data_IF_424581865290
#
_entry.id   IF_424581865290
#
_cell.length_a   1.000
_cell.length_b   1.000
_cell.length_c   1.000
_cell.angle_alpha   90.00
_cell.angle_beta   90.00
_cell.angle_gamma   90.00
#
_symmetry.space_group_name_H-M   'P 1'
#
loop_
_entity.id
_entity.type
_entity.pdbx_description
1 polymer ?
#
# COMPACT_ATOMS: atom_id res chain seq x y z
N UNK A 1 32.18 -15.77 7.22
CA UNK A 1 32.80 -15.41 8.50
C UNK A 1 32.20 -13.92 9.25
N UNK A 2 31.55 -13.53 8.65
CA UNK A 2 30.73 -12.00 9.15
C UNK A 2 30.08 -12.19 10.55
N UNK A 3 29.10 -13.56 10.17
CA UNK A 3 28.24 -13.76 11.32
C UNK A 3 29.04 -14.65 12.56
N UNK A 4 29.71 -15.35 11.85
CA UNK A 4 30.75 -16.05 12.97
C UNK A 4 31.44 -15.17 13.52
N UNK A 5 32.23 -13.89 13.00
CA UNK A 5 32.70 -12.75 14.12
C UNK A 5 31.64 -12.25 14.81
N UNK A 6 30.66 -12.13 14.45
CA UNK A 6 29.85 -11.39 15.56
C UNK A 6 29.01 -11.85 16.61
N UNK A 7 29.53 -13.05 16.15
CA UNK A 7 29.27 -14.36 17.61
C UNK A 7 30.63 -14.55 18.25
N UNK A 8 31.98 -14.21 17.72
CA UNK A 8 32.91 -14.16 18.82
C UNK A 8 33.73 -15.47 18.05
N UNK A 9 33.09 -15.74 16.95
CA UNK A 9 34.36 -16.63 16.55
C UNK A 9 35.21 -16.34 15.04
N UNK A 10 36.46 -16.44 15.41
CA UNK A 10 37.35 -15.82 13.95
C UNK A 10 37.42 -16.94 13.22
N UNK A 11 37.49 -17.07 11.71
CA UNK A 11 37.97 -18.14 11.24
C UNK A 11 37.33 -19.52 11.21
N UNK A 12 36.26 -19.23 11.34
CA UNK A 12 35.04 -20.87 11.75
C UNK A 12 33.69 -20.64 11.24
N UNK A 13 33.89 -19.81 10.01
CA UNK A 13 32.41 -19.83 9.35
C UNK A 13 31.79 -21.36 8.86
N UNK A 14 32.60 -22.26 8.89
CA UNK A 14 31.81 -23.17 8.35
C UNK A 14 31.54 -24.27 9.69
N UNK A 15 32.12 -23.66 10.71
CA UNK A 15 32.07 -24.76 11.68
C UNK A 15 30.48 -23.93 12.56
N UNK A 16 30.12 -22.94 12.12
CA UNK A 16 29.31 -22.48 12.91
C UNK A 16 27.89 -23.25 13.45
N UNK A 17 27.40 -23.52 12.34
CA UNK A 17 26.24 -24.62 12.33
C UNK A 17 25.99 -25.92 13.35
N UNK A 18 27.56 -26.43 12.95
CA UNK A 18 27.50 -27.25 13.79
C UNK A 18 27.94 -26.99 15.59
N UNK A 19 28.56 -25.84 15.49
CA UNK A 19 28.94 -25.46 16.86
C UNK A 19 27.39 -24.92 17.47
N UNK A 20 26.61 -24.34 17.04
CA UNK A 20 24.99 -23.72 17.02
C UNK A 20 24.10 -25.02 17.28
N UNK A 21 24.24 -26.19 16.50
CA UNK A 21 23.61 -27.20 16.43
C UNK A 21 24.19 -28.04 17.93
N UNK A 22 25.26 -27.97 18.09
CA UNK A 22 25.37 -28.66 19.55
C UNK A 22 25.29 -28.06 20.84
N UNK A 23 25.70 -26.83 20.49
CA UNK A 23 24.19 -25.90 21.68
C UNK A 23 23.10 -25.87 21.91
N UNK A 24 22.22 -26.84 20.08
CA UNK A 24 20.80 -27.13 20.39
C UNK A 24 19.78 -25.66 20.40
N UNK A 25 20.75 -24.94 19.94
CA UNK A 25 20.57 -23.50 20.10
C UNK A 25 19.66 -22.97 18.10
N UNK A 26 18.78 -22.18 17.84
CA UNK A 26 18.38 -21.55 16.69
C UNK A 26 18.74 -20.20 16.04
N UNK A 27 19.35 -19.91 15.31
CA UNK A 27 19.54 -18.64 15.10
C UNK A 27 18.75 -18.23 13.66
N UNK A 28 17.56 -17.31 13.80
CA UNK A 28 16.86 -16.38 12.70
C UNK A 28 17.34 -15.18 12.46
N UNK A 29 17.95 -14.95 11.37
CA UNK A 29 18.40 -13.40 11.18
C UNK A 29 16.91 -12.51 10.14
N UNK A 30 16.71 -11.80 11.02
CA UNK A 30 15.63 -10.73 10.23
C UNK A 30 16.63 -9.32 9.93
N UNK A 31 16.06 -9.31 8.40
CA UNK A 31 16.82 -8.00 7.55
C UNK A 31 15.71 -7.20 7.43
N UNK A 32 15.06 -5.84 7.94
CA UNK A 32 13.98 -4.98 7.46
C UNK A 32 15.22 -3.64 6.80
N UNK A 33 14.74 -2.89 5.86
CA UNK A 33 15.07 -1.56 5.61
C UNK A 33 16.44 -1.19 4.74
N UNK A 34 16.18 -2.35 3.83
CA UNK A 34 16.93 -2.61 2.82
C UNK A 34 17.34 -0.99 2.22
N UNK A 35 16.21 -0.43 2.02
CA UNK A 35 16.43 1.04 1.21
C UNK A 35 17.40 1.73 1.94
N UNK A 36 17.62 2.00 3.31
CA UNK A 36 18.78 2.58 3.58
C UNK A 36 19.69 2.30 3.33
N UNK A 37 20.59 0.77 2.99
CA UNK A 37 21.52 0.17 2.44
C UNK A 37 21.98 0.36 1.44
N UNK A 38 20.74 0.36 0.27
CA UNK A 38 20.43 0.35 -1.19
C UNK A 38 20.02 1.54 -1.60
N UNK A 39 20.41 2.72 -1.71
CA UNK A 39 19.51 3.51 -1.93
C UNK A 39 19.57 3.97 -3.71
N UNK A 40 20.62 3.62 -4.60
CA UNK A 40 20.38 3.32 -5.41
C UNK A 40 20.16 2.09 -6.46
N UNK A 41 19.41 1.24 -5.91
CA UNK A 41 19.02 -0.31 -6.17
C UNK A 41 18.35 -0.13 -7.59
N UNK A 42 17.55 0.86 -8.04
CA UNK A 42 17.12 1.27 -9.42
C UNK A 42 18.32 0.96 -10.26
N UNK A 43 19.18 1.56 -10.34
CA UNK A 43 20.40 2.39 -11.40
C UNK A 43 21.68 1.87 -10.96
N UNK A 44 22.53 1.45 -9.89
CA UNK A 44 23.25 0.66 -9.67
C UNK A 44 23.42 -1.38 -9.57
N UNK A 45 24.12 -1.55 -10.60
CA UNK A 45 24.48 -2.70 -11.24
C UNK A 45 24.75 -3.59 -9.80
N UNK A 46 25.91 -3.02 -9.27
CA UNK A 46 26.60 -3.60 -7.82
C UNK A 46 25.47 -3.75 -6.76
N UNK A 47 24.70 -2.78 -6.57
CA UNK A 47 23.62 -2.92 -5.20
C UNK A 47 22.14 -3.61 -5.75
N UNK A 48 22.44 -3.90 -7.52
CA UNK A 48 21.33 -4.54 -7.42
C UNK A 48 21.74 -6.18 -7.54
N UNK A 49 23.22 -6.42 -7.77
CA UNK A 49 23.83 -7.93 -7.54
C UNK A 49 23.72 -8.21 -6.21
N UNK A 50 24.09 -7.42 -5.08
CA UNK A 50 24.15 -7.47 -3.52
C UNK A 50 22.74 -7.83 -3.40
N UNK A 51 21.29 -7.28 -3.73
CA UNK A 51 20.26 -7.52 -3.70
C UNK A 51 19.36 -8.98 -4.06
N UNK A 52 19.58 -9.26 -4.88
CA UNK A 52 19.91 -10.16 -5.41
C UNK A 52 20.69 -11.72 -4.53
N UNK A 53 21.60 -11.61 -4.61
CA UNK A 53 22.66 -12.23 -3.81
C UNK A 53 21.49 -12.81 -2.55
N UNK A 54 21.91 -11.47 -1.80
CA UNK A 54 20.82 -11.40 -1.04
C UNK A 54 19.17 -12.13 -0.73
N UNK A 55 18.73 -11.85 -1.70
CA UNK A 55 17.17 -12.50 -1.25
C UNK A 55 17.19 -13.49 -2.34
N UNK A 56 17.98 -14.15 -3.35
CA UNK A 56 18.18 -15.49 -3.38
C UNK A 56 19.05 -16.41 -3.35
N UNK A 57 20.25 -16.00 -3.31
CA UNK A 57 21.35 -17.04 -3.15
C UNK A 57 21.42 -17.43 -1.62
N UNK A 58 21.74 -16.18 -0.81
CA UNK A 58 21.67 -16.54 1.04
C UNK A 58 20.82 -17.66 0.78
N UNK A 59 19.12 -17.42 0.84
CA UNK A 59 18.12 -18.41 1.21
C UNK A 59 18.42 -20.09 0.92
N UNK A 60 19.21 -19.62 -0.36
CA UNK A 60 19.26 -21.21 -1.36
C UNK A 60 20.51 -21.90 -0.63
N UNK A 61 21.36 -21.36 -0.15
CA UNK A 61 22.53 -21.90 0.40
C UNK A 61 22.11 -21.71 1.94
N UNK A 62 21.59 -21.26 2.71
CA UNK A 62 20.86 -21.64 3.75
C UNK A 62 20.59 -23.21 4.15
N UNK A 63 19.13 -22.70 2.93
CA UNK A 63 18.56 -24.63 3.05
C UNK A 63 19.43 -25.43 2.70
N UNK A 64 20.74 -25.50 2.86
CA UNK A 64 21.67 -26.91 1.82
C UNK A 64 22.51 -26.65 3.15
N UNK A 65 22.22 -25.67 4.02
CA UNK A 65 23.33 -26.24 5.44
C UNK A 65 22.57 -27.05 6.21
N UNK A 66 23.54 -28.04 6.77
CA UNK A 66 23.67 -29.22 7.45
C UNK A 66 22.74 -28.57 9.13
N UNK A 67 22.12 -29.53 9.79
CA UNK A 67 21.17 -29.20 11.27
C UNK A 67 20.24 -28.31 10.71
N UNK A 68 20.04 -27.14 9.63
CA UNK A 68 19.12 -26.30 9.89
C UNK A 68 18.52 -25.19 11.05
N UNK A 69 19.83 -24.86 11.74
CA UNK A 69 19.81 -24.19 12.67
C UNK A 69 19.92 -22.68 12.50
N UNK A 70 20.61 -22.18 11.30
CA UNK A 70 20.36 -20.50 10.62
C UNK A 70 19.05 -21.07 9.51
N UNK A 71 18.47 -19.66 9.66
CA UNK A 71 17.36 -19.65 9.04
C UNK A 71 17.59 -17.52 8.66
N UNK A 72 16.63 -17.31 8.07
CA UNK A 72 16.76 -15.10 7.72
C UNK A 72 15.13 -15.02 6.85
N UNK A 73 14.50 -13.99 7.44
CA UNK A 73 13.34 -13.73 6.97
C UNK A 73 14.09 -12.09 6.98
N UNK A 74 13.58 -11.82 5.46
CA UNK A 74 13.79 -10.18 4.64
C UNK A 74 12.48 -9.51 4.30
N UNK A 75 12.70 -8.06 4.82
CA UNK A 75 11.17 -7.76 5.08
C UNK A 75 11.86 -6.91 3.87
N UNK A 76 11.19 -6.94 2.22
CA UNK A 76 11.39 -5.87 1.51
C UNK A 76 10.69 -5.03 0.36
N UNK A 77 10.95 -4.08 -0.22
CA UNK A 77 10.07 -3.50 -0.56
C UNK A 77 10.16 -4.06 -2.23
N UNK A 78 8.58 -4.14 -3.00
CA UNK A 78 7.96 -4.61 -3.68
C UNK A 78 8.72 -4.21 -5.25
N UNK A 79 9.44 -2.95 -5.10
CA UNK A 79 10.10 -1.96 -5.99
C UNK A 79 11.28 -2.57 -6.53
N UNK A 80 11.86 -2.58 -4.73
CA UNK A 80 13.77 -3.22 -4.47
C UNK A 80 13.93 -4.74 -5.16
N UNK A 81 12.47 -5.49 -5.39
CA UNK A 81 12.41 -6.75 -5.50
C UNK A 81 12.63 -7.37 -7.09
N UNK A 82 11.69 -5.94 -7.68
CA UNK A 82 11.51 -6.09 -9.06
C UNK A 82 12.74 -5.06 -9.92
N UNK A 83 13.03 -4.38 -9.41
CA UNK A 83 14.46 -3.82 -9.72
C UNK A 83 15.92 -4.90 -9.76
N UNK A 84 15.78 -5.65 -8.53
CA UNK A 84 16.78 -6.30 -8.54
C UNK A 84 16.76 -7.54 -9.20
N UNK A 85 15.48 -8.22 -9.75
CA UNK A 85 15.63 -9.49 -9.55
C UNK A 85 14.47 -9.63 -11.46
N UNK A 86 15.03 -8.87 -12.36
CA UNK A 86 14.52 -8.55 -13.53
C UNK A 86 13.99 -9.79 -14.27
N UNK A 87 14.42 -11.17 -14.05
CA UNK A 87 14.09 -12.25 -15.58
C UNK A 87 12.96 -13.10 -14.72
N UNK A 88 13.28 -13.13 -12.80
CA UNK A 88 12.43 -14.14 -12.14
C UNK A 88 11.28 -13.28 -11.19
N UNK A 89 11.28 -12.16 -11.48
CA UNK A 89 10.70 -11.67 -9.92
C UNK A 89 8.80 -12.14 -9.99
N UNK A 90 8.84 -12.36 -11.37
CA UNK A 90 7.14 -13.14 -11.63
C UNK A 90 7.26 -14.42 -10.59
N UNK A 91 7.93 -15.23 -10.68
CA UNK A 91 8.25 -16.53 -9.94
C UNK A 91 8.06 -16.19 -8.67
N UNK A 92 8.74 -15.54 -8.14
CA UNK A 92 9.81 -15.17 -6.76
C UNK A 92 8.67 -14.36 -6.18
N UNK A 93 7.68 -13.25 -6.84
CA UNK A 93 6.32 -12.63 -6.22
C UNK A 93 5.45 -13.99 -6.09
N UNK A 94 4.99 -15.06 -7.16
CA UNK A 94 4.10 -15.93 -6.39
C UNK A 94 5.07 -16.89 -5.61
N UNK A 95 6.06 -17.01 -5.63
CA UNK A 95 6.33 -18.02 -4.09
C UNK A 95 6.16 -17.41 -2.71
N UNK A 96 5.79 -16.19 -3.06
CA UNK A 96 5.97 -15.52 -1.28
C UNK A 96 4.99 -14.59 -1.17
N UNK A 97 3.90 -14.90 -2.55
CA UNK A 97 2.76 -13.76 -2.23
C UNK A 97 1.97 -14.59 -1.24
N UNK A 98 1.78 -15.77 -0.22
CA UNK A 98 1.06 -15.45 1.33
C UNK A 98 1.08 -14.61 2.04
N UNK A 99 2.82 -14.32 1.60
CA UNK A 99 3.57 -14.06 2.88
C UNK A 99 3.46 -11.93 2.92
N UNK A 100 2.67 -11.64 1.90
CA UNK A 100 2.87 -10.32 1.35
C UNK A 100 2.19 -9.11 2.57
N UNK A 101 2.73 -8.78 3.08
CA UNK A 101 2.31 -8.08 4.23
C UNK A 101 1.56 -6.67 2.96
N UNK A 102 0.12 -6.58 3.23
CA UNK A 102 -0.54 -5.30 2.59
C UNK A 102 -1.68 -5.07 3.27
N UNK A 103 -1.36 -3.40 3.04
CA UNK A 103 -2.59 -3.45 3.91
C UNK A 103 -4.17 -3.89 2.81
N UNK A 104 -5.61 -4.35 3.09
CA UNK A 104 -6.16 -4.92 2.88
C UNK A 104 -7.97 -3.94 3.30
N UNK A 105 -8.40 -4.46 2.44
CA UNK A 105 -9.97 -4.12 3.36
C UNK A 105 -10.28 -3.91 4.59
N UNK A 106 -9.53 -5.24 5.06
CA UNK A 106 -10.48 -5.40 6.66
C UNK A 106 -8.91 -4.88 7.40
N UNK A 107 -7.76 -5.14 7.32
CA UNK A 107 -6.44 -4.79 7.88
C UNK A 107 -7.26 -3.33 7.65
N UNK A 108 -7.59 -2.42 6.95
CA UNK A 108 -8.00 -0.83 7.23
C UNK A 108 -9.12 -0.64 7.60
N UNK A 109 -10.05 -1.35 7.59
CA UNK A 109 -10.97 -1.16 8.94
C UNK A 109 -10.80 -1.37 10.17
N UNK A 110 -9.90 -2.27 10.38
CA UNK A 110 -8.95 -2.70 11.83
C UNK A 110 -8.17 -2.17 12.28
N UNK A 111 -7.04 -1.19 11.70
CA UNK A 111 -6.77 0.23 11.89
C UNK A 111 -7.69 1.07 12.44
N UNK A 112 -8.85 1.44 11.33
CA UNK A 112 -9.74 2.80 11.71
C UNK A 112 -10.54 2.20 13.16
N UNK A 113 -11.18 1.46 13.27
CA UNK A 113 -11.68 0.68 14.48
C UNK A 113 -10.71 0.80 15.97
N UNK A 114 -9.11 0.11 15.65
CA UNK A 114 -8.58 0.62 16.60
C UNK A 114 -8.20 1.69 16.70
N UNK A 115 -8.15 2.84 15.88
CA UNK A 115 -8.31 4.13 16.37
C UNK A 115 -9.25 4.96 16.67
N UNK A 116 -10.24 4.56 16.34
CA UNK A 116 -11.48 4.75 17.26
C UNK A 116 -11.43 4.61 18.54
N UNK A 117 -11.43 3.35 18.86
CA UNK A 117 -11.51 2.66 20.39
C UNK A 117 -10.27 3.43 20.97
N UNK A 118 -9.23 4.19 20.42
CA UNK A 118 -7.96 4.47 21.02
C UNK A 118 -8.95 6.25 21.47
N UNK A 119 -9.26 6.34 20.72
CA UNK A 119 -10.04 8.08 20.70
C UNK A 119 -11.47 7.88 21.57
N UNK A 120 -12.03 6.71 22.23
CA UNK A 120 -12.39 6.37 23.28
C UNK A 120 -14.12 6.86 21.85
N UNK A 121 -14.31 6.47 21.19
CA UNK A 121 -15.31 6.63 20.78
C UNK A 121 -16.31 4.78 20.59
N UNK A 122 -17.27 5.44 21.51
CA UNK A 122 -18.34 4.07 21.83
C UNK A 122 -18.39 3.18 20.56
N UNK A 123 -17.47 2.67 20.14
CA UNK A 123 -17.51 1.23 19.23
C UNK A 123 -18.17 0.51 20.34
N UNK A 124 -19.11 -0.66 19.83
CA UNK A 124 -19.51 -1.39 20.52
C UNK A 124 -18.69 -2.97 20.74
N UNK A 125 -16.96 -2.61 20.39
CA UNK A 125 -15.93 -2.95 20.63
C UNK A 125 -16.08 -4.46 21.60
N UNK A 126 -15.80 -5.59 21.47
CA UNK A 126 -14.33 -5.88 22.28
C UNK A 126 -13.54 -6.06 21.71
N UNK A 127 -11.99 -5.27 22.60
CA UNK A 127 -11.08 -5.01 21.60
C UNK A 127 -9.86 -6.46 21.31
N UNK A 128 -10.41 -7.58 22.00
CA UNK A 128 -9.82 -8.84 21.91
C UNK A 128 -10.31 -9.43 20.83
N UNK A 129 -11.54 -9.08 20.05
CA UNK A 129 -12.19 -9.80 18.78
C UNK A 129 -11.41 -8.98 17.07
N UNK A 130 -11.12 -7.78 17.91
CA UNK A 130 -10.88 -7.33 16.33
C UNK A 130 -9.95 -7.63 15.37
N UNK A 131 -9.05 -8.53 15.93
CA UNK A 131 -8.33 -9.29 14.56
C UNK A 131 -9.40 -10.68 13.93
N UNK A 132 -10.14 -10.78 14.76
CA UNK A 132 -11.58 -11.92 14.10
C UNK A 132 -12.34 -11.65 13.44
N UNK A 133 -12.55 -10.35 13.49
CA UNK A 133 -13.80 -9.84 12.86
C UNK A 133 -13.62 -9.30 10.98
N UNK A 134 -14.35 -9.75 10.37
CA UNK A 134 -14.73 -9.78 9.03
C UNK A 134 -14.89 -8.36 8.59
N UNK A 135 -14.77 -8.05 7.35
CA UNK A 135 -15.19 -6.80 6.40
C UNK A 135 -16.67 -6.12 6.69
N UNK A 136 -17.46 -7.48 7.28
CA UNK A 136 -19.24 -6.83 7.46
C UNK A 136 -19.42 -6.27 9.06
N UNK A 137 -18.76 -7.02 9.70
CA UNK A 137 -18.61 -7.07 11.21
C UNK A 137 -18.25 -5.61 11.10
N UNK A 138 -16.32 -5.10 10.53
CA UNK A 138 -15.99 -3.71 10.97
C UNK A 138 -17.07 -2.78 10.26
N UNK A 139 -17.29 -2.81 9.17
CA UNK A 139 -18.28 -1.90 8.34
C UNK A 139 -19.63 -1.60 9.79
N UNK A 140 -20.23 -2.84 10.14
CA UNK A 140 -21.12 -2.34 11.11
C UNK A 140 -20.87 -1.89 12.09
N UNK A 141 -20.00 -1.58 12.97
CA UNK A 141 -19.20 -1.85 13.71
C UNK A 141 -18.93 -0.50 14.02
N UNK A 142 -18.10 0.26 12.79
CA UNK A 142 -17.87 1.75 12.28
C UNK A 142 -19.00 2.58 12.25
N UNK A 143 -19.72 2.04 12.64
CA UNK A 143 -21.71 3.15 12.44
C UNK A 143 -21.12 4.20 13.17
N UNK A 144 -21.08 4.43 13.92
CA UNK A 144 -20.74 5.66 15.18
C UNK A 144 -19.88 6.62 14.76
N UNK A 145 -18.73 5.92 13.83
CA UNK A 145 -17.29 6.77 13.30
C UNK A 145 -17.73 7.75 12.32
N UNK A 146 -18.31 7.05 11.14
CA UNK A 146 -19.13 7.84 10.15
C UNK A 146 -20.62 7.70 9.07
N UNK A 147 -21.14 6.55 9.93
CA UNK A 147 -22.43 6.20 9.75
C UNK A 147 -22.81 5.10 8.73
N UNK A 148 -23.67 4.74 8.72
CA UNK A 148 -23.75 3.79 7.24
C UNK A 148 -23.60 4.31 5.96
N UNK A 149 -23.79 5.46 5.14
CA UNK A 149 -23.70 6.19 3.90
C UNK A 149 -23.22 7.94 3.97
N UNK A 150 -22.72 8.64 3.62
CA UNK A 150 -22.17 9.72 3.32
C UNK A 150 -23.04 10.36 2.88
N UNK A 151 -24.49 10.39 4.10
CA UNK A 151 -25.85 10.46 3.61
C UNK A 151 -26.40 10.31 4.89
N UNK A 152 -28.01 10.58 4.84
CA UNK A 152 -28.80 10.24 5.81
C UNK A 152 -28.77 8.71 5.43
N UNK A 153 -29.37 7.63 5.94
CA UNK A 153 -29.81 5.78 5.69
C UNK A 153 -30.55 5.97 4.68
N UNK A 154 -31.69 6.31 4.12
CA UNK A 154 -32.32 6.70 2.89
C UNK A 154 -31.79 7.17 1.60
N UNK A 155 -30.76 7.93 2.02
CA UNK A 155 -30.31 8.20 0.87
C UNK A 155 -29.54 7.67 -0.59
N UNK A 156 -29.72 8.19 -1.74
CA UNK A 156 -28.75 7.56 -2.81
C UNK A 156 -27.26 7.39 -2.68
N UNK A 157 -26.92 8.12 -1.76
CA UNK A 157 -25.31 8.40 -1.67
C UNK A 157 -24.90 7.08 -0.94
N UNK A 158 -23.24 7.49 -1.48
CA UNK A 158 -22.44 5.88 -0.98
C UNK A 158 -22.68 5.18 -0.05
N UNK A 159 -22.19 4.11 0.42
CA UNK A 159 -22.01 3.52 1.92
C UNK A 159 -20.22 3.95 2.16
N UNK A 160 -20.37 4.42 3.68
CA UNK A 160 -19.20 5.49 4.10
C UNK A 160 -17.96 3.74 4.12
N UNK A 161 -17.79 2.84 4.69
CA UNK A 161 -16.82 2.36 5.01
C UNK A 161 -16.47 2.13 3.31
N UNK A 162 -17.20 1.18 2.25
CA UNK A 162 -16.75 0.97 1.24
C UNK A 162 -16.47 2.39 0.38
N UNK A 163 -16.31 3.41 0.38
CA UNK A 163 -16.36 4.64 0.11
C UNK A 163 -14.97 5.22 0.21
N UNK A 164 -14.68 5.04 1.60
CA UNK A 164 -13.73 5.62 2.57
C UNK A 164 -12.07 4.44 1.48
N UNK A 165 -12.85 3.10 1.68
CA UNK A 165 -11.59 2.35 1.18
C UNK A 165 -10.95 2.15 -0.58
N UNK A 166 -12.31 2.62 -0.83
CA UNK A 166 -12.06 2.86 -2.55
C UNK A 166 -11.51 4.07 -2.94
N UNK A 167 -11.94 5.43 -1.98
CA UNK A 167 -11.15 6.41 -2.16
C UNK A 167 -9.83 6.46 -1.88
N UNK A 168 -9.31 5.75 -1.02
CA UNK A 168 -7.55 5.80 -0.37
C UNK A 168 -7.12 4.56 -0.96
N UNK A 169 -7.66 3.21 -1.94
CA UNK A 169 -7.26 2.62 -2.48
C UNK A 169 -6.48 2.81 -3.98
N UNK A 170 -5.63 2.12 -4.05
CA UNK A 170 -4.93 2.08 -5.99
C UNK A 170 -5.80 1.08 -6.44
N UNK A 171 -6.21 0.79 -7.84
CA UNK A 171 -6.80 -0.48 -8.46
C UNK A 171 -5.86 -1.76 -8.27
N UNK A 172 -4.31 -1.84 -7.77
CA UNK A 172 -3.70 -3.17 -7.03
C UNK A 172 -4.62 -3.30 -6.08
N UNK A 173 -5.48 -2.67 -5.18
CA UNK A 173 -6.29 -2.61 -3.89
C UNK A 173 -5.32 -2.79 -2.53
N UNK A 174 -4.29 -1.80 -3.35
CA UNK A 174 -3.30 -1.32 -2.40
C UNK A 174 -3.93 -0.07 -1.23
N UNK A 175 -3.85 -0.07 0.11
CA UNK A 175 -4.26 1.55 1.06
C UNK A 175 -2.84 1.66 1.51
N UNK A 176 -2.17 2.59 1.90
CA UNK A 176 -1.46 2.88 3.17
C UNK A 176 -1.98 3.09 4.30
N UNK A 177 -1.64 2.60 5.47
CA UNK A 177 -2.06 3.40 7.08
C UNK A 177 -2.31 4.69 7.18
N UNK A 178 -0.66 5.59 6.55
CA UNK A 178 -0.72 6.37 6.65
C UNK A 178 -1.97 7.51 6.16
N UNK A 179 -2.52 7.46 4.90
CA UNK A 179 -3.59 8.15 4.70
C UNK A 179 -4.14 8.02 5.02
N UNK A 180 -4.89 6.60 5.60
CA UNK A 180 -5.97 6.26 6.59
C UNK A 180 -5.85 6.98 8.04
N UNK A 181 -4.86 7.25 8.45
CA UNK A 181 -4.50 7.79 9.65
C UNK A 181 -5.03 9.63 9.56
N UNK A 182 -4.19 10.10 8.68
CA UNK A 182 -4.46 11.05 7.85
C UNK A 182 -5.58 11.25 7.64
N UNK A 183 -6.46 10.53 7.00
CA UNK A 183 -7.41 10.78 6.59
C UNK A 183 -8.87 11.10 8.06
N UNK A 184 -8.66 9.82 8.92
CA UNK A 184 -9.48 10.13 9.92
C UNK A 184 -8.68 11.55 11.03
N UNK A 185 -7.88 11.99 10.80
CA UNK A 185 -7.23 13.69 12.15
C UNK A 185 -7.97 14.69 11.12
N UNK A 186 -7.69 14.60 9.48
CA UNK A 186 -8.34 15.88 8.83
C UNK A 186 -9.41 15.73 8.93
N UNK A 187 -10.65 14.80 8.50
CA UNK A 187 -12.08 14.56 8.98
C UNK A 187 -12.56 14.65 10.25
N UNK A 188 -11.61 14.80 11.16
CA UNK A 188 -12.08 15.12 12.45
C UNK A 188 -12.30 16.27 12.50
N UNK A 189 -10.92 16.74 12.55
CA UNK A 189 -11.07 18.56 12.85
C UNK A 189 -12.04 18.58 11.95
N UNK A 190 -12.43 18.60 10.63
CA UNK A 190 -13.21 19.36 9.63
C UNK A 190 -14.84 18.98 9.87
N UNK A 191 -14.44 18.16 11.21
CA UNK A 191 -16.26 17.45 11.70
C UNK A 191 -16.75 18.61 13.06
N UNK A 192 -15.86 19.35 13.44
CA UNK A 192 -15.77 19.96 15.26
C UNK A 192 -16.91 21.11 14.82
N UNK A 193 -16.94 21.47 13.97
CA UNK A 193 -17.82 22.65 14.05
C UNK A 193 -19.84 22.24 13.27
N UNK A 194 -19.74 21.23 12.95
CA UNK A 194 -21.46 20.16 12.27
C UNK A 194 -21.53 20.01 13.36
N UNK A 195 -23.03 20.62 13.45
CA UNK A 195 -23.89 20.19 14.47
C UNK A 195 -24.81 19.55 13.66
N UNK A 196 -25.39 19.23 12.73
CA UNK A 196 -26.84 18.26 11.86
C UNK A 196 -26.28 16.89 12.48
N UNK A 197 -25.21 16.28 12.39
CA UNK A 197 -24.70 15.15 12.19
C UNK A 197 -24.37 14.20 13.73
N UNK A 198 -25.80 14.04 14.76
CA UNK A 198 -25.66 13.55 15.85
C UNK A 198 -25.55 11.80 16.27
N UNK A 199 -25.39 11.43 14.49
CA UNK A 199 -25.39 9.89 14.88
C UNK A 199 -24.38 9.74 14.63
N UNK A 200 -22.87 10.12 14.59
CA UNK A 200 -21.42 10.09 14.07
C UNK A 200 -20.51 10.87 14.47
N UNK A 201 -19.19 10.96 14.55
CA UNK A 201 -18.21 11.65 15.02
C UNK A 201 -17.69 11.98 13.31
N UNK A 202 -17.39 11.57 12.39
CA UNK A 202 -17.52 11.93 11.40
C UNK A 202 -17.96 12.60 10.08
N UNK A 203 -18.17 14.01 9.61
CA UNK A 203 -19.41 14.11 9.12
C UNK A 203 -19.24 14.07 7.76
N UNK A 204 -19.93 13.18 6.68
CA UNK A 204 -19.97 13.03 5.04
C UNK A 204 -19.40 14.23 4.14
N UNK A 205 -19.44 15.69 4.80
CA UNK A 205 -18.70 16.49 4.13
C UNK A 205 -17.10 16.60 4.33
N UNK A 206 -16.84 16.55 5.64
CA UNK A 206 -15.40 16.23 6.18
C UNK A 206 -14.49 14.89 5.44
N UNK A 207 -15.36 14.03 5.63
CA UNK A 207 -14.74 12.79 4.59
C UNK A 207 -14.77 12.84 3.53
N UNK A 208 -15.48 13.63 2.40
CA UNK A 208 -15.20 14.05 1.32
C UNK A 208 -14.04 15.13 1.39
N UNK A 209 -14.08 16.17 1.96
CA UNK A 209 -13.37 17.20 1.60
C UNK A 209 -11.84 17.41 1.88
N UNK A 210 -11.43 15.50 2.65
CA UNK A 210 -10.20 15.52 3.41
C UNK A 210 -9.13 14.38 2.12
N UNK A 211 -10.34 14.53 1.03
CA UNK A 211 -9.55 13.22 0.10
C UNK A 211 -8.36 14.02 -0.72
N UNK A 212 -8.84 15.48 -0.99
CA UNK A 212 -7.89 15.94 -1.64
C UNK A 212 -6.79 16.54 -1.47
N UNK A 213 -6.28 16.72 0.47
CA UNK A 213 -5.27 16.92 1.26
C UNK A 213 -4.56 15.15 1.07
N UNK A 214 -5.30 14.39 1.63
CA UNK A 214 -4.32 12.98 1.55
C UNK A 214 -4.37 12.83 0.43
N UNK A 215 -4.89 13.41 -0.86
CA UNK A 215 -4.12 12.68 -2.31
C UNK A 215 -2.81 13.63 -2.83
N UNK A 216 -2.85 14.49 -1.86
CA UNK A 216 -2.04 15.48 -2.21
C UNK A 216 -0.31 15.05 -1.43
N UNK A 217 -0.69 15.07 0.08
CA UNK A 217 0.43 14.23 0.61
C UNK A 217 0.51 12.79 -0.14
N UNK A 218 0.03 12.14 -0.11
CA UNK A 218 0.37 10.77 -0.94
C UNK A 218 1.36 10.88 -2.24
N UNK A 219 1.02 11.96 -2.80
CA UNK A 219 1.89 12.41 -4.29
C UNK A 219 3.04 12.34 -3.57
N UNK A 220 3.40 13.34 -2.88
CA UNK A 220 4.57 13.84 -2.14
C UNK A 220 5.47 12.70 -2.14
N UNK A 221 4.56 11.95 -0.74
CA UNK A 221 5.36 10.49 -0.46
C UNK A 221 5.85 9.57 -1.31
N UNK A 222 5.17 9.59 -2.37
CA UNK A 222 5.31 8.94 -3.35
C UNK A 222 6.90 9.39 -4.29
N UNK A 223 6.86 10.93 -4.74
CA UNK A 223 7.75 11.47 -5.18
C UNK A 223 9.36 11.24 -4.29
N UNK A 224 8.87 11.38 -2.52
CA UNK A 224 10.31 10.92 -2.32
C UNK A 224 10.91 9.70 -1.85
N UNK A 225 10.04 8.75 -1.98
CA UNK A 225 9.82 7.29 -1.89
C UNK A 225 10.45 6.58 -3.46
N UNK A 226 9.90 7.13 -4.16
CA UNK A 226 10.13 6.50 -5.81
C UNK A 226 10.16 7.45 -7.04
N UNK A 227 11.83 7.51 -7.05
CA UNK A 227 12.04 8.31 -8.62
C UNK A 227 11.76 7.89 -9.60
N UNK A 228 11.47 6.64 -9.70
CA UNK A 228 10.61 6.50 -11.28
C UNK A 228 9.38 7.05 -11.60
N UNK A 229 8.63 7.01 -10.36
CA UNK A 229 7.29 7.55 -10.74
C UNK A 229 6.90 8.37 -10.73
N UNK A 230 7.70 9.77 -9.47
CA UNK A 230 8.30 11.09 -9.40
C UNK A 230 8.14 11.48 -10.98
N UNK A 231 8.92 11.07 -11.53
CA UNK A 231 9.30 11.48 -13.53
C UNK A 231 8.35 11.27 -14.15
N UNK A 232 7.47 10.21 -14.57
CA UNK A 232 6.12 10.60 -14.58
C UNK A 232 5.14 11.06 -13.87
N UNK A 233 5.01 11.51 -12.73
CA UNK A 233 4.21 12.72 -12.20
C UNK A 233 4.48 13.61 -12.41
N UNK A 234 5.79 14.15 -12.85
CA UNK A 234 6.21 15.49 -13.40
C UNK A 234 5.92 15.67 -14.79
N UNK A 235 5.49 14.67 -15.46
CA UNK A 235 5.29 14.55 -17.16
C UNK A 235 3.98 14.61 -17.12
N UNK A 236 3.15 14.48 -16.08
CA UNK A 236 1.46 14.35 -15.98
C UNK A 236 1.47 15.81 -15.47
N UNK A 237 1.75 16.43 -14.74
CA UNK A 237 1.87 17.98 -13.93
C UNK A 237 1.92 18.70 -14.89
N UNK A 238 2.25 18.64 -15.83
CA UNK A 238 2.70 19.22 -17.20
C UNK A 238 1.82 19.54 -18.11
N UNK A 239 0.94 18.23 -18.56
CA UNK A 239 -0.12 18.18 -19.01
C UNK A 239 -1.08 19.62 -19.36
N UNK A 240 -1.37 19.89 -20.52
CA UNK A 240 -2.47 21.05 -20.72
C UNK A 240 -3.73 20.13 -19.49
N UNK A 241 -4.63 21.31 -19.08
CA UNK A 241 -5.93 21.25 -18.07
C UNK A 241 -7.00 20.56 -18.58
N UNK A 242 -7.08 20.64 -20.32
CA UNK A 242 -7.51 19.97 -20.97
C UNK A 242 -7.27 18.66 -21.48
N UNK A 243 -6.16 17.99 -20.44
CA UNK A 243 -5.71 16.72 -20.93
C UNK A 243 -5.73 16.38 -19.50
N UNK A 244 -6.15 16.88 -18.87
CA UNK A 244 -6.18 15.99 -17.19
C UNK A 244 -7.83 16.08 -16.91
N UNK A 245 -7.93 15.01 -17.87
CA UNK A 245 -9.29 14.37 -17.49
C UNK A 245 -8.88 12.51 -17.18
N UNK A 246 -9.80 12.46 -16.41
CA UNK A 246 -10.29 10.91 -16.24
C UNK A 246 -11.72 10.38 -16.48
N UNK A 247 -12.08 9.49 -17.57
CA UNK A 247 -10.50 8.78 -18.09
C UNK A 247 -10.32 9.45 -19.16
N UNK A 248 -8.79 9.29 -19.32
CA UNK A 248 -8.22 9.73 -20.97
C UNK A 248 -7.65 8.32 -21.97
N UNK A 249 -7.20 9.00 -22.75
CA UNK A 249 -6.62 8.46 -24.35
C UNK A 249 -5.08 8.46 -24.25
N UNK A 250 -4.71 7.26 -24.45
CA UNK A 250 -2.79 7.39 -24.52
C UNK A 250 -2.66 8.51 -25.24
N UNK A 251 -2.66 8.80 -26.63
CA UNK A 251 -2.42 9.81 -27.51
C UNK A 251 -2.82 11.34 -26.76
N UNK A 252 -3.61 11.14 -25.88
CA UNK A 252 -3.73 12.88 -25.12
C UNK A 252 -2.99 13.18 -24.26
N UNK A 253 -2.35 12.04 -23.65
CA UNK A 253 -1.49 12.21 -22.61
C UNK A 253 0.29 12.06 -22.79
N UNK A 254 0.59 11.98 -23.84
CA UNK A 254 2.25 12.08 -24.33
C UNK A 254 3.04 10.97 -23.32
N UNK A 255 2.71 10.11 -22.85
CA UNK A 255 3.42 9.15 -22.08
C UNK A 255 3.87 7.92 -23.24
N UNK A 256 5.00 7.52 -22.63
CA UNK A 256 5.97 6.66 -23.30
C UNK A 256 4.95 4.90 -22.62
N UNK A 257 5.08 3.97 -23.51
CA UNK A 257 4.75 2.18 -23.17
C UNK A 257 5.22 2.12 -21.79
N UNK A 258 6.42 2.74 -21.07
CA UNK A 258 6.82 2.79 -20.15
C UNK A 258 6.78 3.26 -18.93
N UNK A 259 6.56 4.38 -19.07
CA UNK A 259 5.68 5.34 -18.14
C UNK A 259 4.19 4.47 -17.99
N UNK A 260 3.65 4.25 -19.05
CA UNK A 260 2.18 3.73 -18.94
C UNK A 260 2.43 2.47 -18.08
N UNK A 261 3.03 1.49 -18.32
CA UNK A 261 3.71 0.34 -17.78
C UNK A 261 3.86 0.55 -15.97
N UNK A 262 4.75 1.36 -15.66
CA UNK A 262 4.95 1.79 -14.29
C UNK A 262 3.40 2.44 -13.64
N UNK A 263 2.84 3.34 -14.20
CA UNK A 263 1.35 3.49 -14.01
C UNK A 263 1.01 2.63 -13.52
N UNK A 264 0.11 1.51 -13.95
CA UNK A 264 -0.31 0.48 -14.04
C UNK A 264 0.01 -0.42 -13.48
N UNK A 265 2.15 -0.77 -13.86
CA UNK A 265 2.22 -2.21 -11.93
C UNK A 265 1.97 -0.95 -10.85
N UNK A 266 2.05 0.16 -10.39
CA UNK A 266 1.62 1.11 -8.93
C UNK A 266 -0.13 1.49 -8.90
N UNK A 267 -0.68 0.67 -9.67
CA UNK A 267 -2.35 0.82 -9.45
C UNK A 267 -2.90 1.99 -9.74
N UNK A 268 -1.95 3.55 -10.05
CA UNK A 268 -2.27 4.28 -10.52
C UNK A 268 -3.15 4.47 -11.71
N UNK A 269 -3.04 3.82 -12.55
CA UNK A 269 -4.41 3.66 -13.59
C UNK A 269 -4.85 2.34 -14.06
N UNK A 270 -5.62 2.00 -14.47
CA UNK A 270 -6.39 0.87 -14.90
C UNK A 270 -6.66 1.02 -16.90
N UNK A 271 -6.79 0.20 -17.22
CA UNK A 271 -7.34 0.01 -18.92
C UNK A 271 -8.50 -0.56 -19.02
N UNK A 272 -9.58 0.52 -19.60
CA UNK A 272 -10.93 -0.19 -19.64
C UNK A 272 -11.67 -0.01 -20.84
N UNK A 273 -11.44 -1.02 -21.99
CA UNK A 273 -11.69 -0.11 -23.29
C UNK A 273 -10.39 0.51 -23.94
N UNK A 274 -10.71 1.64 -24.99
CA UNK A 274 -9.36 2.22 -25.27
C UNK A 274 -8.99 3.44 -24.58
N UNK A 275 -9.52 3.18 -23.07
CA UNK A 275 -9.03 4.24 -22.29
C UNK A 275 -8.97 4.31 -21.00
N UNK A 276 -7.98 5.01 -20.29
CA UNK A 276 -7.71 4.53 -19.31
C UNK A 276 -7.93 5.42 -17.72
N UNK A 277 -8.42 4.88 -16.59
CA UNK A 277 -8.92 5.41 -15.74
C UNK A 277 -7.70 5.15 -14.72
N UNK A 278 -7.85 6.95 -13.91
CA UNK A 278 -6.88 7.14 -12.88
C UNK A 278 -7.56 6.95 -11.45
N UNK A 279 -7.29 6.31 -10.13
CA UNK A 279 -7.36 6.11 -8.97
C UNK A 279 -7.76 6.93 -8.30
N UNK A 280 -8.84 7.66 -7.42
CA UNK A 280 -8.92 8.76 -6.99
C UNK A 280 -8.22 8.94 -6.14
N UNK A 281 -7.75 8.21 -5.42
CA UNK A 281 -6.30 8.94 -4.51
C UNK A 281 -5.42 9.68 -5.18
N UNK A 282 -4.45 9.26 -6.33
CA UNK A 282 -4.01 9.87 -7.70
C UNK A 282 -4.66 10.78 -8.19
N UNK A 283 -6.22 10.93 -8.77
CA UNK A 283 -6.83 11.61 -9.43
C UNK A 283 -6.78 13.20 -9.02
N UNK A 284 -7.14 12.95 -7.91
CA UNK A 284 -7.15 14.42 -6.92
C UNK A 284 -5.86 15.07 -6.79
N UNK A 285 -4.94 13.89 -6.38
CA UNK A 285 -3.13 14.68 -5.93
C UNK A 285 -2.83 15.34 -7.53
N UNK A 286 -2.56 14.40 -8.87
CA UNK A 286 -2.22 14.85 -10.06
C UNK A 286 -2.88 15.93 -10.40
N UNK A 287 -4.19 16.52 -9.59
CA UNK A 287 -5.04 17.23 -10.39
C UNK A 287 -6.06 16.78 -12.30
N UNK A 288 -6.41 15.92 -11.86
CA UNK A 288 -7.23 15.12 -12.99
C UNK A 288 -8.86 15.59 -12.25
N UNK A 289 -9.34 16.32 -13.08
CA UNK A 289 -11.00 16.08 -13.43
C UNK A 289 -11.39 14.64 -14.25
N UNK A 290 -12.89 14.92 -13.59
CA UNK A 290 -13.72 13.81 -13.37
C UNK A 290 -14.17 13.86 -14.66
N UNK A 291 -14.64 13.57 -15.95
CA UNK A 291 -16.00 13.79 -16.95
C UNK A 291 -17.16 13.29 -16.39
N UNK A 292 -17.94 14.32 -16.61
CA UNK A 292 -19.17 14.12 -16.45
C UNK A 292 -20.11 12.37 -17.22
N UNK A 293 -20.86 11.69 -15.83
CA UNK A 293 -21.89 10.58 -16.53
C UNK A 293 -20.70 9.32 -16.48
N UNK A 294 -19.79 8.95 -15.80
CA UNK A 294 -18.86 8.28 -15.38
C UNK A 294 -18.93 7.55 -13.94
N UNK A 295 -18.55 6.25 -14.20
CA UNK A 295 -18.77 5.71 -13.10
C UNK A 295 -17.89 6.10 -11.71
N UNK A 296 -18.72 6.16 -10.90
CA UNK A 296 -18.69 6.47 -9.70
C UNK A 296 -17.31 6.44 -8.99
N UNK A 297 -16.24 6.98 -7.94
CA UNK A 297 -14.72 6.15 -7.13
C UNK A 297 -15.39 4.46 -6.91
N UNK A 298 -16.72 4.09 -6.30
CA UNK A 298 -17.27 2.60 -6.59
C UNK A 298 -17.18 1.53 -6.98
N UNK A 299 -17.95 2.00 -8.57
CA UNK A 299 -18.22 1.76 -9.83
C UNK A 299 -17.11 1.05 -10.42
N UNK A 300 -15.69 1.95 -10.38
CA UNK A 300 -14.18 1.79 -11.05
C UNK A 300 -13.50 1.03 -9.91
N UNK A 301 -13.70 1.01 -8.61
CA UNK A 301 -13.17 0.25 -7.72
C UNK A 301 -13.35 -1.30 -7.42
N UNK A 302 -14.31 -1.35 -7.94
CA UNK A 302 -15.16 -3.11 -8.19
C UNK A 302 -14.79 -3.37 -9.57
N UNK A 303 -14.43 -2.44 -11.23
CA UNK A 303 -14.06 -3.07 -12.15
C UNK A 303 -12.94 -3.50 -11.84
N UNK A 304 -11.78 -2.73 -11.14
CA UNK A 304 -10.66 -3.49 -11.51
C UNK A 304 -10.45 -4.62 -10.26
N UNK A 305 -11.43 -4.97 -9.15
CA UNK A 305 -10.63 -5.57 -8.90
C UNK A 305 -11.65 -7.43 -9.06
N UNK A 306 -12.32 -6.53 -10.28
CA UNK A 306 -12.82 -8.43 -11.62
C UNK A 306 -11.87 -8.53 -12.42
N UNK A 307 -10.86 -7.65 -12.49
CA UNK A 307 -9.77 -7.78 -13.63
C UNK A 307 -9.98 -7.48 -14.69
N UNK A 308 -11.00 -6.26 -14.81
CA UNK A 308 -11.42 -5.79 -16.22
C UNK A 308 -10.45 -4.30 -16.58
#
# INVERSE_FOLDING_TARGET
DVIAKSLGMTGKGRDLPKYIADKKQKIVAVIDGLEDLFQEFAQDKAQQTALRALLQDVPQWLEQQPFRCLGIIIFVRQDILTASVRQNSGQMKSRYQPYTLRWNRETVLRLVAWVADKANISLKLKPAGLQDMNEAELTETLRPLWGKKLGNDRSRQARSAPFVIAALSDYNGQIQSRDVVRLLKIAAAKSIDDDYWQDRVLVPKAIRRCLADCSHEKITEIELENEPLKKVFNKLRQLPADNKKSPFKLESIGLSTEDMRLLRENGVIIAYGDKYYVSEIFRLGLRFSQNAGKPKVLGLATLARQGL
#
